data_IF_223966402503
#
_entry.id   IF_223966402503
#
_cell.length_a   1.000
_cell.length_b   1.000
_cell.length_c   1.000
_cell.angle_alpha   90.00
_cell.angle_beta   90.00
_cell.angle_gamma   90.00
#
_symmetry.space_group_name_H-M   'P 1'
#
loop_
_entity.id
_entity.type
_entity.pdbx_description
1 polymer ?
#
# COMPACT_ATOMS: atom_id res chain seq x y z
N UNK A 1 9.02 30.70 -24.82
CA UNK A 1 9.24 29.21 -23.98
C UNK A 1 9.69 29.79 -22.55
N UNK A 2 9.99 29.38 -21.82
CA UNK A 2 10.29 29.91 -20.43
C UNK A 2 10.85 28.44 -20.00
N UNK A 3 12.17 28.26 -20.79
CA UNK A 3 12.59 27.06 -20.12
C UNK A 3 13.61 26.96 -19.01
N UNK A 4 13.02 26.43 -18.06
CA UNK A 4 13.04 26.40 -16.53
C UNK A 4 14.83 25.41 -16.68
N UNK A 5 16.05 26.08 -16.37
CA UNK A 5 17.12 24.73 -16.48
C UNK A 5 17.87 24.76 -15.16
N UNK A 6 16.91 23.49 -14.59
CA UNK A 6 17.35 23.18 -13.48
C UNK A 6 18.44 21.78 -13.34
N UNK A 7 19.25 22.04 -12.59
CA UNK A 7 20.49 21.05 -12.26
C UNK A 7 19.35 19.65 -11.48
N UNK A 8 19.48 18.68 -12.05
CA UNK A 8 18.90 17.53 -11.70
C UNK A 8 18.87 17.19 -10.34
N UNK A 9 19.77 17.63 -9.29
CA UNK A 9 19.25 17.74 -7.78
C UNK A 9 18.21 18.48 -7.22
N UNK A 10 18.07 19.74 -8.03
CA UNK A 10 17.40 20.94 -7.68
C UNK A 10 15.58 20.53 -8.44
N UNK A 11 16.03 19.64 -9.56
CA UNK A 11 14.68 19.05 -10.02
C UNK A 11 13.92 18.13 -9.08
N UNK A 12 14.77 16.94 -8.52
CA UNK A 12 14.61 16.15 -7.71
C UNK A 12 13.94 16.37 -6.43
N UNK A 13 14.39 17.73 -5.63
CA UNK A 13 14.52 18.47 -4.59
C UNK A 13 12.91 19.16 -4.36
N UNK A 14 12.52 20.10 -5.89
CA UNK A 14 11.69 20.41 -6.08
C UNK A 14 10.05 19.56 -6.58
N UNK A 15 10.03 18.45 -7.02
CA UNK A 15 9.82 17.10 -7.35
C UNK A 15 9.40 16.42 -5.90
N UNK A 16 10.18 16.57 -4.81
CA UNK A 16 10.03 15.67 -3.97
C UNK A 16 9.40 16.86 -2.94
N UNK A 17 9.50 18.20 -2.94
CA UNK A 17 8.44 19.19 -2.08
C UNK A 17 7.02 18.99 -2.64
N UNK A 18 6.76 18.65 -4.22
CA UNK A 18 5.27 18.98 -4.66
C UNK A 18 4.89 17.73 -4.28
N UNK A 19 5.38 16.37 -4.03
CA UNK A 19 4.91 15.06 -4.02
C UNK A 19 4.75 15.43 -1.90
N UNK A 20 5.52 15.51 -1.28
CA UNK A 20 5.20 16.01 -0.13
C UNK A 20 3.60 17.23 0.22
N UNK A 21 3.76 18.20 -0.33
CA UNK A 21 3.07 18.92 -0.59
C UNK A 21 1.62 18.44 -1.04
N UNK A 22 1.28 17.76 -1.98
CA UNK A 22 0.24 16.89 -2.49
C UNK A 22 -0.11 15.66 -1.57
N UNK A 23 0.86 15.05 -0.76
CA UNK A 23 0.52 13.98 0.31
C UNK A 23 0.02 14.99 1.32
N UNK A 24 0.67 15.91 1.61
CA UNK A 24 -0.12 16.40 2.61
C UNK A 24 -0.99 17.31 2.64
N UNK A 25 -1.62 17.71 1.65
CA UNK A 25 -2.99 18.62 1.27
C UNK A 25 -4.33 17.61 1.04
N UNK A 26 -3.67 16.32 -0.33
CA UNK A 26 -4.98 15.55 0.28
C UNK A 26 -5.22 14.60 1.10
N UNK A 27 -4.37 14.95 2.11
CA UNK A 27 -4.58 13.89 3.10
C UNK A 27 -4.26 12.70 2.57
N UNK A 28 -3.20 12.64 2.06
CA UNK A 28 -3.34 10.65 0.95
C UNK A 28 -2.41 9.98 2.25
N UNK A 29 -2.67 9.60 3.30
CA UNK A 29 -2.21 9.01 3.89
C UNK A 29 -2.98 7.44 3.85
N UNK A 30 -2.25 7.16 2.77
CA UNK A 30 -2.35 5.46 2.41
C UNK A 30 -2.53 4.97 4.22
N UNK A 31 -3.91 4.67 4.21
CA UNK A 31 -4.02 3.84 5.83
C UNK A 31 -3.14 2.58 5.27
N UNK A 32 -1.61 3.02 6.30
CA UNK A 32 -0.57 1.77 6.08
C UNK A 32 -1.13 0.35 6.32
N UNK A 33 -2.02 0.28 7.52
CA UNK A 33 -2.54 -0.30 7.93
C UNK A 33 -4.40 -0.46 7.47
N UNK A 34 -4.69 -1.50 7.40
CA UNK A 34 -6.53 -2.10 6.98
C UNK A 34 -6.53 -2.98 7.82
N UNK A 35 -7.74 -2.59 8.53
CA UNK A 35 -8.52 -3.72 8.98
C UNK A 35 -8.47 -4.87 8.61
N UNK A 36 -9.18 -6.28 9.42
CA UNK A 36 -9.32 -7.24 8.67
C UNK A 36 -10.54 -7.22 7.66
N UNK A 37 -11.27 -6.98 7.43
CA UNK A 37 -12.82 -6.15 7.11
C UNK A 37 -12.19 -5.83 5.46
N UNK A 38 -11.03 -4.69 5.63
CA UNK A 38 -10.80 -3.64 4.39
C UNK A 38 -9.59 -4.26 3.92
N UNK A 39 -8.85 -5.44 4.99
CA UNK A 39 -7.80 -6.96 4.08
C UNK A 39 -8.60 -7.45 2.94
N UNK A 40 -9.95 -7.85 3.70
CA UNK A 40 -10.82 -9.45 2.98
C UNK A 40 -11.34 -8.50 1.50
N UNK A 41 -12.07 -6.84 1.60
CA UNK A 41 -12.64 -6.32 0.55
C UNK A 41 -11.51 -6.03 -0.53
N UNK A 42 -9.99 -5.36 0.32
CA UNK A 42 -8.68 -5.47 -1.21
C UNK A 42 -8.67 -6.57 -1.58
N UNK A 43 -8.72 -7.74 -0.89
CA UNK A 43 -8.17 -9.10 -1.81
C UNK A 43 -9.65 -9.55 -2.59
N UNK A 44 -10.70 -9.03 -2.43
CA UNK A 44 -11.88 -9.55 -2.84
C UNK A 44 -12.31 -11.04 -2.73
N UNK A 45 -12.23 -11.08 -1.10
CA UNK A 45 -12.32 -12.45 -0.63
C UNK A 45 -13.50 -12.17 0.29
N UNK A 46 -14.19 -12.82 0.67
CA UNK A 46 -15.45 -13.15 1.48
C UNK A 46 -15.37 -13.43 2.78
N UNK A 47 -14.44 -14.92 3.24
CA UNK A 47 -13.94 -15.40 4.38
C UNK A 47 -12.96 -15.55 4.94
N UNK A 48 -13.22 -15.36 5.98
CA UNK A 48 -12.25 -14.59 7.76
C UNK A 48 -11.43 -16.02 7.29
N UNK A 49 -11.37 -17.55 6.77
CA UNK A 49 -10.43 -18.64 6.77
C UNK A 49 -9.88 -18.37 5.94
N UNK A 50 -10.17 -18.05 4.77
CA UNK A 50 -9.09 -17.69 3.81
C UNK A 50 -7.85 -16.50 4.05
N UNK A 51 -8.60 -15.30 4.66
CA UNK A 51 -7.64 -14.53 5.39
C UNK A 51 -6.29 -15.24 6.46
N UNK A 52 -6.93 -16.02 7.16
CA UNK A 52 -6.23 -16.61 8.35
C UNK A 52 -5.40 -17.50 7.46
N UNK A 53 -5.72 -18.16 6.13
CA UNK A 53 -4.44 -19.16 5.41
C UNK A 53 -3.73 -18.38 5.20
N UNK A 54 -3.56 -17.23 4.48
CA UNK A 54 -3.07 -16.50 3.34
C UNK A 54 -1.56 -16.34 4.96
N UNK A 55 -2.56 -15.62 5.84
CA UNK A 55 -1.43 -14.95 7.23
C UNK A 55 -0.38 -16.21 7.45
N UNK A 56 -1.38 -17.70 7.78
CA UNK A 56 -0.47 -18.26 8.09
C UNK A 56 0.33 -18.95 7.27
N UNK A 57 0.54 -18.59 6.12
CA UNK A 57 1.10 -19.01 4.67
C UNK A 57 2.45 -17.69 4.63
N UNK A 58 1.91 -16.42 5.73
CA UNK A 58 2.99 -15.60 5.08
C UNK A 58 3.42 -15.08 4.31
N UNK A 59 2.44 -14.63 3.44
CA UNK A 59 1.85 -14.18 2.08
C UNK A 59 1.93 -12.63 2.22
N UNK A 60 1.53 -11.92 3.10
CA UNK A 60 1.76 -10.34 3.20
C UNK A 60 2.33 -10.08 5.11
N UNK A 61 2.73 -8.64 4.71
CA UNK A 61 2.86 -8.24 6.05
C UNK A 61 1.52 -8.06 6.88
N UNK A 62 1.77 -8.82 8.27
CA UNK A 62 0.77 -8.59 9.35
C UNK A 62 1.00 -8.08 10.42
N UNK A 63 0.88 -6.88 11.19
CA UNK A 63 1.74 -6.38 12.61
C UNK A 63 0.06 -6.64 13.43
N UNK A 64 0.95 -7.74 14.51
CA UNK A 64 -0.19 -7.98 16.24
C UNK A 64 0.12 -6.67 17.05
N UNK A 65 -1.27 -5.72 16.94
CA UNK A 65 -1.21 -4.96 18.11
C UNK A 65 -1.77 -5.35 18.98
N UNK A 66 -2.30 -6.04 18.92
CA UNK A 66 -2.64 -7.25 20.44
C UNK A 66 -2.91 -8.74 20.32
N UNK A 67 -3.47 -9.65 20.73
CA UNK A 67 -3.32 -10.61 20.63
C UNK A 67 -4.80 -11.32 20.11
N UNK A 68 -5.56 -10.06 20.13
CA UNK A 68 -7.48 -9.95 19.03
C UNK A 68 -7.60 -9.04 18.29
N UNK A 69 -6.06 -8.51 17.72
CA UNK A 69 -6.40 -6.85 17.01
C UNK A 69 -5.28 -7.67 16.11
N UNK A 70 -5.04 -7.97 14.58
CA UNK A 70 -4.01 -7.80 13.58
C UNK A 70 -4.96 -6.31 12.44
N UNK A 71 -3.71 -6.20 12.27
CA UNK A 71 -3.90 -5.14 10.88
C UNK A 71 -3.02 -5.55 9.64
N UNK A 72 -2.94 -5.44 8.90
CA UNK A 72 -2.71 -5.93 7.32
C UNK A 72 -1.73 -4.35 6.86
N UNK A 73 -1.01 -4.62 6.47
CA UNK A 73 0.26 -3.42 5.51
C UNK A 73 -1.18 -3.37 3.60
N UNK A 74 -1.02 -2.41 3.92
CA UNK A 74 -1.77 -2.10 2.42
C UNK A 74 -0.88 -2.06 1.11
N UNK A 75 0.10 -2.01 1.17
CA UNK A 75 0.76 -2.12 0.43
C UNK A 75 1.57 -3.36 0.14
N UNK A 76 1.79 -4.45 0.90
CA UNK A 76 1.97 -5.80 1.18
C UNK A 76 0.80 -6.25 0.26
N UNK A 77 -0.15 -6.15 0.44
CA UNK A 77 -1.47 -7.03 0.28
C UNK A 77 -1.64 -7.06 -1.86
N UNK A 78 -1.57 -5.19 -2.46
CA UNK A 78 -1.04 -4.64 -3.21
C UNK A 78 0.32 -5.71 -3.84
N UNK A 79 0.85 -5.55 -3.56
CA UNK A 79 1.55 -6.77 -4.05
C UNK A 79 1.89 -8.56 -4.11
N UNK A 80 1.26 -8.56 -3.30
CA UNK A 80 0.51 -10.03 -3.55
C UNK A 80 -0.13 -10.60 -4.34
N UNK A 81 -1.20 -9.28 -4.74
CA UNK A 81 -2.33 -9.52 -6.02
C UNK A 81 -1.60 -9.17 -7.09
N UNK A 82 -0.58 -8.30 -7.32
CA UNK A 82 0.42 -8.42 -8.34
C UNK A 82 1.42 -9.91 -8.81
N UNK A 83 1.78 -10.17 -7.89
CA UNK A 83 2.34 -11.52 -7.82
C UNK A 83 1.48 -13.09 -8.16
N UNK A 84 0.25 -13.03 -7.51
CA UNK A 84 -1.17 -13.54 -8.29
C UNK A 84 -1.11 -13.68 -9.44
N UNK A 85 -1.81 -12.19 -10.27
CA UNK A 85 -2.21 -11.64 -11.13
C UNK A 85 -1.19 -12.38 -12.43
N UNK A 86 -0.97 -13.29 -12.62
CA UNK A 86 -0.65 -14.47 -13.94
C UNK A 86 -0.77 -13.49 -15.32
N UNK A 87 0.08 -12.62 -15.71
CA UNK A 87 0.14 -11.85 -17.09
C UNK A 87 -1.24 -12.91 -17.95
N UNK A 88 -2.11 -12.66 -18.16
CA UNK A 88 -3.34 -13.88 -18.86
C UNK A 88 -3.04 -12.74 -20.12
N UNK A 89 -2.47 -11.94 -20.76
CA UNK A 89 -2.74 -11.90 -21.95
C UNK A 89 -1.42 -11.64 -22.92
#
# INVERSE_FOLDING_TARGET
>A
MEVICLQDEALKALIDKVVAYVKTEHGIKKEKWLTPEEAMKALGITSKTTLQKYKDEKQFTCAELSPRKFMYDADSIEAFKQRKSRDTF
#
